data_IF_520008649953
#
_entry.id   IF_520008649953
#
_cell.length_a   1.000
_cell.length_b   1.000
_cell.length_c   1.000
_cell.angle_alpha   90.00
_cell.angle_beta   90.00
_cell.angle_gamma   90.00
#
_symmetry.space_group_name_H-M   'P 1'
#
loop_
_entity.id
_entity.type
_entity.pdbx_description
1 polymer ?
#
# COMPACT_ATOMS: atom_id res chain seq x y z
N UNK A 1 -22.88 18.28 -0.28
CA UNK A 1 -23.39 17.04 0.25
C UNK A 1 -22.97 16.37 1.54
N UNK A 2 -23.37 16.04 2.59
CA UNK A 2 -23.11 16.08 3.82
C UNK A 2 -22.08 14.26 3.85
N UNK A 3 -20.76 15.09 4.70
CA UNK A 3 -19.66 14.15 4.91
C UNK A 3 -20.17 13.37 5.99
N UNK A 4 -20.22 11.88 5.44
CA UNK A 4 -20.50 10.68 6.03
C UNK A 4 -19.40 10.78 6.93
N UNK A 5 -19.73 10.32 8.49
CA UNK A 5 -18.60 10.04 9.43
C UNK A 5 -17.93 8.68 9.29
N UNK A 6 -19.01 7.95 8.27
CA UNK A 6 -18.17 6.75 8.24
C UNK A 6 -16.45 6.85 7.38
N UNK A 7 -15.73 6.01 7.70
CA UNK A 7 -14.47 5.98 6.67
C UNK A 7 -14.46 4.42 6.12
N UNK A 8 -13.53 4.52 5.11
CA UNK A 8 -12.89 3.47 4.31
C UNK A 8 -11.68 2.81 4.18
N UNK A 9 -11.20 1.91 4.52
CA UNK A 9 -9.52 1.71 4.99
C UNK A 9 -9.19 0.76 4.05
N UNK A 10 -8.29 1.42 3.16
CA UNK A 10 -7.76 -0.03 2.22
C UNK A 10 -6.66 -0.60 2.95
N UNK A 11 -6.84 -1.69 3.49
CA UNK A 11 -5.66 -2.40 4.31
C UNK A 11 -4.75 -3.48 3.81
N UNK A 12 -5.18 -3.28 2.27
CA UNK A 12 -4.25 -4.25 1.22
C UNK A 12 -2.53 -3.44 1.28
N UNK A 13 -1.34 -4.36 0.69
CA UNK A 13 -0.33 -3.33 0.76
C UNK A 13 -0.14 -2.62 -0.76
N UNK A 14 1.10 -1.51 -0.89
CA UNK A 14 1.07 -1.05 -1.63
C UNK A 14 1.20 -2.36 -3.03
N UNK A 15 1.35 -1.39 -3.97
CA UNK A 15 1.34 -2.19 -5.56
C UNK A 15 -0.49 -2.89 -5.38
N UNK A 16 -1.59 -3.00 -4.96
CA UNK A 16 -2.54 -3.45 -5.26
C UNK A 16 -3.69 -2.99 -5.41
N UNK A 17 -3.27 -1.79 -6.74
CA UNK A 17 -3.89 -0.53 -7.11
C UNK A 17 -4.65 0.76 -6.15
N UNK A 18 -3.61 0.99 -5.10
CA UNK A 18 -3.91 1.97 -4.03
C UNK A 18 -4.86 3.19 -4.63
N UNK A 19 -3.90 3.49 -5.93
CA UNK A 19 -3.94 5.02 -6.66
C UNK A 19 -5.32 4.81 -7.04
N UNK A 20 -5.48 3.81 -8.08
CA UNK A 20 -6.78 3.91 -8.42
C UNK A 20 -8.15 4.20 -7.40
N UNK A 21 -7.82 3.64 -6.65
CA UNK A 21 -9.05 3.33 -5.39
C UNK A 21 -8.90 4.81 -4.93
N UNK A 22 -7.45 5.35 -4.76
CA UNK A 22 -7.57 6.69 -4.30
C UNK A 22 -8.67 7.70 -4.94
N UNK A 23 -8.41 7.43 -6.65
CA UNK A 23 -8.83 8.33 -7.37
C UNK A 23 -10.16 8.25 -7.86
N UNK A 24 -10.52 6.99 -7.73
CA UNK A 24 -12.06 6.35 -7.75
C UNK A 24 -13.18 7.55 -6.59
N UNK A 25 -12.17 7.41 -5.36
CA UNK A 25 -13.11 8.18 -4.29
C UNK A 25 -12.73 9.93 -4.13
N UNK A 26 -11.59 10.42 -4.89
CA UNK A 26 -11.40 11.64 -4.87
C UNK A 26 -12.26 12.02 -6.36
N UNK A 27 -12.44 11.15 -7.10
CA UNK A 27 -13.45 11.78 -8.59
C UNK A 27 -14.77 11.73 -8.41
N UNK A 28 -15.43 10.70 -7.60
CA UNK A 28 -16.75 10.76 -6.76
C UNK A 28 -17.05 11.65 -5.68
N UNK A 29 -16.02 12.49 -4.96
CA UNK A 29 -16.15 13.73 -4.65
C UNK A 29 -15.39 13.43 -3.13
N UNK A 30 -14.98 12.23 -2.74
CA UNK A 30 -14.86 12.30 -1.08
C UNK A 30 -13.18 12.28 -0.90
N UNK A 31 -12.87 12.76 0.23
CA UNK A 31 -11.34 13.21 0.60
C UNK A 31 -11.04 11.93 1.05
N UNK A 32 -10.21 11.62 -0.03
CA UNK A 32 -9.14 10.36 0.37
C UNK A 32 -7.88 10.66 0.55
N UNK A 33 -7.12 10.39 1.77
CA UNK A 33 -5.20 10.48 1.85
C UNK A 33 -4.77 9.01 1.67
N UNK A 34 -3.79 9.62 0.47
CA UNK A 34 -3.21 8.35 -0.28
C UNK A 34 -1.87 8.34 -0.08
N UNK A 35 -1.04 7.59 0.97
CA UNK A 35 0.55 7.54 1.03
C UNK A 35 0.73 8.66 2.02
N UNK A 36 0.81 9.98 1.65
CA UNK A 36 0.91 11.12 2.41
C UNK A 36 -0.44 12.08 2.10
N UNK A 37 -0.05 12.95 3.21
CA UNK A 37 -0.64 14.63 3.17
C UNK A 37 0.42 15.62 3.70
N UNK A 38 0.16 16.60 2.36
CA UNK A 38 1.49 17.76 2.77
C UNK A 38 2.42 17.37 2.99
N UNK A 39 3.11 16.69 2.43
CA UNK A 39 4.59 15.75 2.96
C UNK A 39 4.54 15.14 4.35
N UNK A 40 3.37 14.71 5.10
CA UNK A 40 3.31 13.94 5.83
C UNK A 40 3.29 12.78 5.98
N UNK A 41 3.81 11.46 5.92
CA UNK A 41 3.42 10.20 5.48
C UNK A 41 2.55 9.70 6.66
N UNK A 42 1.26 8.74 5.91
CA UNK A 42 0.30 8.45 6.99
C UNK A 42 0.81 7.42 8.07
N UNK A 43 1.69 6.48 7.83
CA UNK A 43 2.47 5.31 8.11
C UNK A 43 3.02 5.28 9.29
N UNK A 44 3.74 6.79 9.35
CA UNK A 44 4.80 7.12 9.99
C UNK A 44 4.11 7.76 11.16
N UNK A 45 2.77 8.74 10.81
CA UNK A 45 2.17 10.07 11.95
C UNK A 45 0.91 8.10 12.75
N UNK A 46 0.95 7.38 12.05
CA UNK A 46 -0.22 6.01 12.91
C UNK A 46 0.78 5.58 13.46
N UNK A 47 2.23 5.32 13.62
CA UNK A 47 3.25 4.51 14.35
C UNK A 47 3.62 5.63 15.53
N UNK A 48 3.87 6.88 15.13
CA UNK A 48 3.93 7.84 16.37
C UNK A 48 2.76 7.86 17.35
N UNK A 49 1.86 8.53 16.97
CA UNK A 49 0.21 8.21 17.43
C UNK A 49 -0.09 7.10 18.25
N UNK A 50 0.70 5.72 17.78
CA UNK A 50 0.37 4.75 18.80
C UNK A 50 0.82 4.33 20.02
N UNK A 51 2.31 5.23 19.41
CA UNK A 51 3.20 4.61 20.97
C UNK A 51 3.12 6.23 21.74
N UNK A 52 2.59 7.29 21.11
CA UNK A 52 1.98 8.26 22.09
C UNK A 52 0.61 8.09 22.97
N UNK A 53 0.08 7.10 22.34
CA UNK A 53 -1.30 6.51 23.21
C UNK A 53 -2.20 7.20 22.69
N UNK A 54 -1.96 7.94 21.65
CA UNK A 54 -3.07 9.06 20.43
C UNK A 54 -4.19 8.37 19.54
N UNK A 55 -5.63 8.20 19.29
CA UNK A 55 -6.22 7.82 18.19
C UNK A 55 -5.04 7.72 16.71
N UNK A 56 -4.96 6.87 16.30
CA UNK A 56 -4.00 6.19 15.04
C UNK A 56 -4.20 7.45 13.85
N UNK A 57 -5.35 8.12 14.16
CA UNK A 57 -5.58 8.75 12.67
C UNK A 57 -5.70 10.33 13.56
N UNK A 58 -4.92 10.74 14.55
CA UNK A 58 -4.90 11.93 15.50
C UNK A 58 -4.38 13.09 14.74
N UNK A 59 -4.56 14.12 14.17
CA UNK A 59 -4.52 15.10 13.19
C UNK A 59 -4.35 15.02 11.93
N UNK A 60 -5.15 13.96 11.23
CA UNK A 60 -5.63 13.93 9.87
C UNK A 60 -6.40 12.81 10.15
N UNK A 61 -7.54 13.12 10.90
CA UNK A 61 -8.38 11.82 10.64
C UNK A 61 -9.96 13.02 9.92
N UNK A 62 -9.44 13.82 9.04
CA UNK A 62 -10.79 14.32 8.21
C UNK A 62 -10.60 13.84 6.88
N UNK A 63 -10.17 12.93 6.28
CA UNK A 63 -10.74 11.95 5.45
C UNK A 63 -11.41 10.97 5.27
N UNK A 64 -12.38 10.90 4.45
CA UNK A 64 -13.24 9.96 4.30
C UNK A 64 -12.45 8.19 4.34
N UNK A 65 -11.48 8.53 3.45
CA UNK A 65 -10.89 6.84 2.82
C UNK A 65 -9.88 7.45 3.50
N UNK A 66 -8.93 6.05 3.71
CA UNK A 66 -7.02 5.88 3.90
C UNK A 66 -6.56 4.60 2.46
N UNK A 67 -5.63 5.09 2.36
CA UNK A 67 -4.95 3.74 1.23
C UNK A 67 -3.43 4.04 1.18
N UNK A 68 -2.66 3.02 0.80
CA UNK A 68 -1.28 3.49 0.56
C UNK A 68 -0.54 3.40 2.07
N UNK A 69 -0.75 2.61 2.83
CA UNK A 69 -0.19 2.87 4.41
C UNK A 69 1.14 2.63 4.47
N UNK A 70 1.96 2.89 3.69
CA UNK A 70 3.63 2.16 3.76
C UNK A 70 4.47 3.66 3.90
N UNK A 71 5.66 3.43 4.58
CA UNK A 71 6.48 4.21 4.80
C UNK A 71 8.05 3.60 4.96
N UNK A 72 8.67 4.37 4.35
CA UNK A 72 10.00 4.37 3.97
C UNK A 72 10.93 5.18 3.98
N UNK A 73 12.15 4.99 4.99
CA UNK A 73 13.24 5.49 5.21
C UNK A 73 14.75 4.67 4.63
N UNK A 74 15.19 5.42 4.94
CA UNK A 74 16.99 4.27 5.20
C UNK A 74 16.82 3.87 6.31
N UNK A 75 16.41 4.34 7.73
CA UNK A 75 16.22 3.89 8.65
C UNK A 75 15.13 2.91 9.19
N UNK A 76 14.01 3.20 8.56
CA UNK A 76 12.77 2.75 9.17
C UNK A 76 11.77 2.64 7.85
N UNK A 77 11.16 0.96 8.10
CA UNK A 77 10.16 0.62 7.09
C UNK A 77 8.58 0.21 7.97
N UNK A 78 7.94 0.85 7.69
CA UNK A 78 6.17 0.71 7.89
C UNK A 78 5.12 0.17 7.03
N UNK A 79 4.76 -0.60 7.59
CA UNK A 79 3.61 -1.01 6.87
C UNK A 79 2.22 -0.62 7.63
N UNK A 80 1.81 0.19 7.65
CA UNK A 80 0.69 1.07 8.81
C UNK A 80 -0.73 0.39 8.39
N UNK A 81 -0.86 -0.32 7.24
CA UNK A 81 -1.74 -1.46 7.09
C UNK A 81 -1.63 -2.84 8.36
N UNK A 82 -1.08 -3.01 8.68
CA UNK A 82 -0.87 -3.59 10.11
C UNK A 82 -1.78 -3.55 11.24
N UNK A 83 -2.10 -1.92 11.50
CA UNK A 83 -2.89 -1.45 12.61
C UNK A 83 -4.42 -1.20 12.39
N UNK A 84 -4.77 -2.19 11.52
CA UNK A 84 -6.07 -2.72 11.63
C UNK A 84 -7.25 -2.84 12.28
N UNK A 85 -6.93 -3.76 13.10
CA UNK A 85 -7.21 -3.82 14.15
C UNK A 85 -7.42 -3.05 15.04
N UNK A 86 -6.80 -2.40 15.58
CA UNK A 86 -6.64 -0.64 16.62
C UNK A 86 -7.71 0.08 15.24
N UNK A 87 -7.54 0.15 14.29
CA UNK A 87 -8.36 0.94 13.80
C UNK A 87 -10.09 0.96 13.17
N UNK A 88 -10.23 -1.01 13.57
CA UNK A 88 -11.74 -1.65 13.96
C UNK A 88 -12.05 -0.90 15.27
N UNK A 89 -11.02 -0.76 16.12
CA UNK A 89 -11.64 -0.62 17.91
C UNK A 89 -12.17 0.74 17.86
N UNK A 90 -11.18 1.76 16.86
CA UNK A 90 -11.31 3.07 17.18
C UNK A 90 -12.40 3.64 15.97
N UNK A 91 -12.88 3.15 14.76
CA UNK A 91 -13.84 3.32 13.72
C UNK A 91 -14.45 2.01 13.72
N UNK A 92 -15.63 1.93 14.85
CA UNK A 92 -16.30 0.07 14.28
C UNK A 92 -17.39 0.52 13.85
N UNK A 93 -17.54 1.39 12.92
CA UNK A 93 -18.64 1.31 11.31
C UNK A 93 -17.94 1.82 10.49
N UNK A 94 -16.64 1.98 10.40
CA UNK A 94 -16.09 1.69 9.19
C UNK A 94 -15.79 0.68 8.07
N UNK A 95 -15.77 0.82 6.74
CA UNK A 95 -15.12 0.11 5.87
C UNK A 95 -14.47 -0.66 5.78
N UNK A 96 -13.26 -1.69 5.65
CA UNK A 96 -12.12 -2.52 5.71
C UNK A 96 -11.85 -3.04 4.42
N UNK A 97 -11.26 -2.65 3.77
CA UNK A 97 -10.76 -3.26 2.72
C UNK A 97 -9.72 -3.76 2.12
N UNK A 98 -9.49 -5.57 1.92
CA UNK A 98 -8.20 -6.16 1.77
C UNK A 98 -7.67 -6.00 0.58
N UNK A 99 -7.29 -5.33 -0.42
CA UNK A 99 -6.78 -5.66 -1.47
C UNK A 99 -5.74 -6.45 -1.85
N UNK A 100 -5.77 -7.49 -2.59
CA UNK A 100 -4.94 -8.66 -2.98
C UNK A 100 -4.88 -8.93 -4.37
N UNK A 101 -4.14 -9.14 -5.02
CA UNK A 101 -3.49 -9.61 -6.20
C UNK A 101 -2.45 -10.93 -6.22
N UNK A 102 -2.70 -11.57 -7.32
CA UNK A 102 -1.46 -12.41 -7.59
C UNK A 102 -0.42 -12.08 -6.78
N UNK A 103 0.21 -13.21 -5.76
CA UNK A 103 1.27 -13.17 -5.27
C UNK A 103 3.01 -12.98 -6.07
N UNK A 104 3.21 -13.53 -7.15
CA UNK A 104 4.12 -13.40 -7.54
C UNK A 104 4.30 -11.89 -8.49
N UNK A 105 3.24 -11.99 -9.10
CA UNK A 105 2.85 -10.26 -9.61
C UNK A 105 2.88 -9.05 -8.63
N UNK A 106 2.69 -9.35 -7.44
CA UNK A 106 2.70 -8.41 -6.26
C UNK A 106 4.34 -8.41 -6.00
N UNK A 107 4.84 -9.39 -5.81
CA UNK A 107 6.52 -9.37 -5.31
C UNK A 107 7.20 -8.95 -6.56
N UNK A 108 6.65 -9.19 -7.94
CA UNK A 108 7.81 -8.38 -8.95
C UNK A 108 7.38 -6.94 -9.08
N UNK A 109 6.17 -6.57 -8.63
CA UNK A 109 5.72 -5.16 -8.32
C UNK A 109 6.54 -4.34 -7.89
N UNK A 110 6.47 -4.72 -6.35
CA UNK A 110 7.47 -4.54 -5.84
C UNK A 110 9.43 -4.12 -5.98
N UNK A 111 9.76 -5.37 -6.26
CA UNK A 111 10.97 -5.37 -6.78
C UNK A 111 11.40 -3.94 -8.10
N UNK A 112 9.98 -3.86 -9.13
CA UNK A 112 10.54 -2.90 -10.29
C UNK A 112 9.91 -1.51 -9.44
N UNK A 113 9.63 -1.05 -8.08
CA UNK A 113 9.03 -0.12 -7.64
C UNK A 113 10.48 0.88 -7.38
N UNK A 114 10.96 0.88 -8.31
CA UNK A 114 12.49 2.16 -8.21
C UNK A 114 13.47 1.58 -7.03
N UNK A 115 13.93 1.85 -5.86
CA UNK A 115 14.97 1.56 -4.82
C UNK A 115 14.09 0.48 -3.87
N UNK A 116 13.08 0.47 -4.00
CA UNK A 116 12.20 0.11 -2.92
C UNK A 116 12.56 -1.00 -2.21
N UNK A 117 13.04 -2.19 -2.59
CA UNK A 117 13.88 -3.44 -2.12
C UNK A 117 14.95 -2.90 -1.50
N UNK A 118 16.00 -2.45 -1.85
CA UNK A 118 16.82 -2.07 -1.79
C UNK A 118 17.31 -1.24 -0.84
N UNK A 119 15.69 -0.44 -0.36
CA UNK A 119 15.82 0.62 0.96
C UNK A 119 15.32 -0.63 1.98
N UNK A 120 14.08 -1.24 1.66
CA UNK A 120 13.91 -1.92 2.60
C UNK A 120 14.96 -3.03 3.56
N UNK A 121 15.56 -3.59 2.61
CA UNK A 121 16.85 -4.45 2.98
C UNK A 121 17.58 -3.62 3.81
N UNK A 122 17.99 -2.01 3.82
CA UNK A 122 18.98 -1.37 4.58
C UNK A 122 17.62 -1.18 6.05
N UNK A 123 16.74 -0.78 5.62
CA UNK A 123 15.92 -0.56 7.14
C UNK A 123 15.44 -1.26 7.86
N UNK A 124 15.89 -2.79 7.48
CA UNK A 124 15.72 -3.90 8.46
C UNK A 124 16.69 -4.94 8.34
N UNK A 125 18.39 -4.43 8.22
CA UNK A 125 19.30 -4.75 7.76
C UNK A 125 18.89 -6.50 6.97
N UNK A 126 18.40 -6.44 6.30
CA UNK A 126 18.63 -7.83 5.53
C UNK A 126 19.33 -7.97 4.07
N UNK A 127 19.79 -9.60 4.39
CA UNK A 127 20.45 -9.82 3.01
C UNK A 127 19.45 -9.77 1.52
N UNK A 128 20.03 -8.91 0.54
CA UNK A 128 18.80 -8.99 -0.47
C UNK A 128 18.20 -10.20 -0.77
N UNK A 129 18.57 -11.32 -0.36
CA UNK A 129 18.13 -12.68 -1.03
C UNK A 129 16.71 -13.24 -0.12
N UNK A 130 16.69 -12.44 1.13
CA UNK A 130 15.92 -12.87 1.89
C UNK A 130 14.07 -11.22 2.25
N UNK A 131 14.74 -10.61 1.28
CA UNK A 131 13.55 -9.51 0.83
C UNK A 131 12.52 -10.12 0.23
N UNK A 132 12.61 -11.22 -0.79
CA UNK A 132 11.62 -11.73 -1.41
C UNK A 132 10.39 -12.83 -0.07
N UNK A 133 10.85 -13.45 0.33
CA UNK A 133 10.71 -14.41 2.01
C UNK A 133 10.05 -13.98 2.61
N UNK A 134 10.46 -12.82 2.99
CA UNK A 134 10.07 -11.87 3.80
C UNK A 134 8.59 -11.02 3.56
N UNK A 135 8.72 -10.40 2.23
CA UNK A 135 7.21 -9.81 2.15
C UNK A 135 6.58 -11.15 1.82
N UNK A 136 6.80 -11.80 1.39
CA UNK A 136 5.55 -13.49 1.06
C UNK A 136 4.87 -13.98 2.43
N UNK A 137 5.87 -13.76 3.51
CA UNK A 137 5.83 -14.27 4.58
C UNK A 137 4.35 -12.81 5.46
N UNK A 138 5.45 -11.59 4.81
CA UNK A 138 4.58 -10.45 5.58
C UNK A 138 2.66 -10.28 5.13
N UNK A 139 2.66 -10.80 3.36
CA UNK A 139 1.25 -10.68 2.66
C UNK A 139 0.69 -11.77 3.49
N UNK A 140 1.12 -13.43 3.58
CA UNK A 140 0.33 -14.18 4.40
C UNK A 140 -0.11 -14.29 5.56
N UNK A 141 1.04 -13.32 6.47
CA UNK A 141 0.57 -13.44 7.75
C UNK A 141 -0.80 -12.35 7.95
N UNK A 142 -0.36 -10.99 7.45
CA UNK A 142 -1.43 -9.93 7.51
C UNK A 142 -2.74 -10.62 7.03
N UNK A 143 -2.66 -11.36 5.21
CA UNK A 143 -3.70 -11.31 4.70
C UNK A 143 -4.74 -12.79 5.92
N UNK A 144 -4.20 -13.40 6.71
CA UNK A 144 -4.64 -14.46 7.54
C UNK A 144 -5.07 -13.69 8.85
N UNK A 145 -4.35 -12.60 9.07
CA UNK A 145 -4.87 -11.76 10.35
C UNK A 145 -6.30 -11.27 10.31
N UNK A 146 -6.15 -10.88 8.98
CA UNK A 146 -7.50 -9.62 9.10
C UNK A 146 -8.87 -10.09 8.38
N UNK A 147 -8.17 -11.32 7.61
CA UNK A 147 -9.45 -12.46 7.33
C UNK A 147 -9.99 -12.69 9.21
N UNK A 148 -8.90 -13.15 9.56
CA UNK A 148 -10.03 -13.79 10.56
C UNK A 148 -9.81 -12.89 11.44
N UNK A 149 -10.03 -11.26 12.02
CA UNK A 149 -10.57 -10.73 12.90
C UNK A 149 -11.56 -10.52 12.29
N UNK A 150 -12.00 -10.08 10.76
CA UNK A 150 -13.12 -9.39 10.12
C UNK A 150 -14.08 -10.13 9.93
N UNK A 151 -13.66 -11.60 10.17
CA UNK A 151 -14.66 -13.17 9.98
C UNK A 151 -16.55 -13.25 9.71
N UNK A 152 -16.49 -12.23 11.03
CA UNK A 152 -18.38 -11.35 11.06
C UNK A 152 -18.72 -10.25 10.94
N UNK A 153 -17.61 -9.16 10.56
CA UNK A 153 -17.89 -7.90 10.06
C UNK A 153 -17.84 -7.74 8.65
N UNK A 154 -19.35 -7.17 8.74
CA UNK A 154 -20.21 -7.01 8.04
C UNK A 154 -19.47 -5.51 7.26
N UNK A 155 -18.85 -5.25 7.29
CA UNK A 155 -18.06 -4.03 6.55
C UNK A 155 -16.70 -4.46 5.74
N UNK A 156 -16.49 -5.33 5.97
CA UNK A 156 -14.71 -6.18 5.56
C UNK A 156 -15.14 -7.31 4.03
N UNK A 157 -14.52 -6.23 3.17
CA UNK A 157 -14.26 -7.25 2.16
C UNK A 157 -13.07 -7.32 1.50
N UNK A 158 -12.81 -8.86 0.90
CA UNK A 158 -11.34 -8.89 0.30
C UNK A 158 -11.65 -9.24 -1.15
N UNK A 159 -11.13 -8.06 -1.97
CA UNK A 159 -11.17 -7.87 -3.27
C UNK A 159 -9.62 -7.81 -3.99
N UNK A 160 -9.79 -9.02 -4.61
CA UNK A 160 -8.68 -9.96 -5.91
C UNK A 160 -9.13 -8.54 -6.95
N UNK A 161 -8.30 -7.85 -6.90
CA UNK A 161 -7.82 -6.44 -7.92
C UNK A 161 -7.48 -7.61 -9.46
N UNK A 162 -7.31 -8.92 -9.52
CA UNK A 162 -6.79 -9.33 -10.75
C UNK A 162 -8.02 -10.23 -11.34
N UNK A 163 -8.93 -10.18 -10.51
CA UNK A 163 -10.57 -11.00 -10.56
C UNK A 163 -12.07 -10.26 -10.10
N UNK A 164 -11.96 -9.29 -9.51
CA UNK A 164 -13.04 -8.43 -8.80
C UNK A 164 -13.41 -7.20 -9.75
N UNK A 165 -14.73 -7.32 -9.79
CA UNK A 165 -15.09 -5.91 -10.66
C UNK A 165 -15.03 -4.99 -10.08
N UNK A 166 -15.23 -3.47 -10.17
CA UNK A 166 -15.56 -2.14 -9.68
C UNK A 166 -16.45 -2.15 -8.67
N UNK A 167 -17.33 -3.08 -9.58
CA UNK A 167 -18.98 -2.51 -9.03
C UNK A 167 -19.02 -3.57 -7.47
N UNK A 168 -18.09 -4.87 -7.64
CA UNK A 168 -18.30 -5.32 -6.22
C UNK A 168 -18.02 -4.12 -5.14
N UNK A 169 -17.08 -3.21 -5.58
CA UNK A 169 -16.68 -2.32 -3.87
C UNK A 169 -17.97 -1.18 -4.28
N UNK A 170 -18.14 -0.80 -5.47
CA UNK A 170 -18.88 0.54 -5.23
C UNK A 170 -20.63 -0.04 -4.73
N UNK A 171 -20.90 -1.38 -5.02
CA UNK A 171 -22.10 -2.09 -4.21
C UNK A 171 -21.73 -2.14 -2.72
N UNK A 172 -20.76 -2.66 -2.40
CA UNK A 172 -20.17 -2.95 -0.96
C UNK A 172 -20.58 -1.54 -0.17
N UNK A 173 -20.05 -0.53 -0.46
CA UNK A 173 -19.79 0.88 0.13
C UNK A 173 -20.90 1.61 0.12
N UNK A 174 -22.39 1.19 -1.09
CA UNK A 174 -23.27 2.10 -1.55
C UNK A 174 -24.13 2.19 -0.21
N UNK A 175 -24.00 1.77 1.18
CA UNK A 175 -25.20 2.44 1.64
C UNK A 175 -24.43 3.57 2.55
N UNK A 176 -22.95 4.12 2.10
CA UNK A 176 -22.74 5.54 2.86
C UNK A 176 -22.32 5.92 1.78
N UNK A 177 -21.45 5.61 0.43
CA UNK A 177 -20.66 5.73 -0.62
C UNK A 177 -21.78 5.67 -1.73
N UNK A 178 -21.41 7.13 -2.99
CA UNK A 178 -22.13 6.65 -4.04
C UNK A 178 -20.86 7.28 -4.79
N UNK A 179 -19.94 6.26 -5.39
CA UNK A 179 -19.23 6.28 -6.21
C UNK A 179 -19.34 5.99 -8.15
N UNK A 180 -18.75 7.15 -8.70
CA UNK A 180 -19.17 6.90 -10.14
C UNK A 180 -17.77 6.22 -10.44
N UNK A 181 -18.19 4.78 -11.57
CA UNK A 181 -17.29 4.34 -11.85
C UNK A 181 -16.47 4.47 -12.79
N UNK A 182 -17.13 5.59 -13.56
CA UNK A 182 -16.01 6.48 -14.41
C UNK A 182 -14.76 7.07 -13.80
N UNK A 183 -14.51 6.94 -12.65
CA UNK A 183 -13.12 7.31 -12.25
C UNK A 183 -12.13 6.35 -11.72
N UNK A 184 -12.65 5.24 -12.26
CA UNK A 184 -12.30 4.11 -11.93
C UNK A 184 -11.35 3.77 -13.33
N UNK A 185 -9.86 3.35 -13.00
CA UNK A 185 -8.99 2.88 -13.91
C UNK A 185 -7.92 1.93 -13.78
N UNK A 186 -7.02 2.35 -14.66
CA UNK A 186 -5.49 0.90 -14.12
C UNK A 186 -4.30 1.99 -14.20
N UNK A 187 -4.24 2.84 -13.02
CA UNK A 187 -3.36 3.82 -13.12
C UNK A 187 -2.03 2.77 -12.37
N UNK A 188 -1.24 3.44 -12.85
CA UNK A 188 0.59 2.91 -12.55
C UNK A 188 0.99 0.95 -12.38
N UNK A 189 -0.13 0.84 -13.85
CA UNK A 189 0.35 -0.49 -14.23
C UNK A 189 1.81 -0.89 -14.49
N UNK A 190 2.21 -2.13 -13.88
CA UNK A 190 3.77 -2.67 -14.68
C UNK A 190 3.59 -3.48 -15.53
N UNK A 191 4.20 -2.50 -16.48
CA UNK A 191 4.09 -3.56 -18.17
C UNK A 191 4.76 -4.82 -18.04
N UNK A 192 4.43 -5.97 -18.22
CA UNK A 192 4.87 -6.80 -18.53
C UNK A 192 6.29 -6.75 -20.14
N UNK A 193 7.45 -7.51 -19.53
CA UNK A 193 8.48 -7.67 -20.58
C UNK A 193 7.52 -8.21 -21.45
N UNK A 194 7.52 -8.12 -22.75
CA UNK A 194 7.11 -9.26 -23.70
C UNK A 194 8.43 -9.74 -23.65
N UNK A 195 8.56 -11.23 -23.52
CA UNK A 195 9.32 -12.05 -24.22
C UNK A 195 9.20 -12.25 -25.77
N UNK A 196 9.53 -11.40 -26.24
CA UNK A 196 9.92 -11.71 -27.99
C UNK A 196 10.67 -10.83 -28.43
N UNK A 197 11.92 -11.09 -28.57
CA UNK A 197 13.04 -10.98 -29.76
C UNK A 197 14.38 -12.26 -28.89
N UNK A 198 14.60 -13.51 -29.22
CA UNK A 198 15.33 -13.73 -29.45
C UNK A 198 16.44 -13.41 -30.59
N UNK A 199 17.63 -12.86 -30.43
CA UNK A 199 18.43 -12.09 -30.70
C UNK A 199 19.74 -11.61 -31.12
N UNK A 200 20.65 -12.47 -30.72
CA UNK A 200 21.99 -12.46 -30.13
C UNK A 200 22.87 -10.65 -29.89
N UNK A 201 22.83 -10.25 -29.19
CA UNK A 201 24.38 -9.93 -29.30
C UNK A 201 25.20 -10.38 -28.12
N UNK A 202 26.30 -11.18 -28.66
CA UNK A 202 27.90 -10.88 -28.29
C UNK A 202 28.38 -10.11 -27.35
N UNK A 203 28.99 -9.96 -26.46
CA UNK A 203 30.45 -9.74 -26.06
C UNK A 203 30.67 -7.69 -25.22
N UNK A 204 31.12 -7.56 -24.28
CA UNK A 204 31.55 -6.59 -23.53
C UNK A 204 30.71 -6.43 -22.30
N UNK A 205 31.30 -6.12 -21.29
CA UNK A 205 32.46 -5.66 -20.39
C UNK A 205 33.23 -5.87 -19.39
N UNK A 206 33.83 -7.29 -19.09
CA UNK A 206 34.10 -7.37 -17.62
C UNK A 206 34.70 -5.94 -16.70
N UNK A 207 34.39 -5.38 -16.08
CA UNK A 207 34.77 -4.12 -15.47
C UNK A 207 33.67 -3.73 -14.23
N UNK A 208 33.67 -4.47 -13.27
CA UNK A 208 32.50 -3.70 -12.08
C UNK A 208 33.94 -4.24 -10.80
N UNK A 209 35.03 -4.12 -10.86
CA UNK A 209 35.52 -3.88 -9.53
C UNK A 209 36.97 -3.31 -9.80
N UNK A 210 37.08 -1.90 -8.31
CA UNK A 210 37.90 -1.06 -8.42
C UNK A 210 37.22 0.49 -8.45
N UNK A 211 37.13 1.32 -7.64
CA UNK A 211 37.18 2.74 -7.83
C UNK A 211 36.44 3.63 -7.01
N UNK A 212 36.38 4.16 -5.68
CA UNK A 212 35.64 4.27 -4.59
C UNK A 212 34.96 5.55 -5.34
N UNK A 213 33.93 6.33 -3.82
CA UNK A 213 34.46 7.66 -3.72
C UNK A 213 33.18 7.22 -2.54
N UNK A 214 33.34 7.97 -1.44
CA UNK A 214 32.51 7.65 0.13
C UNK A 214 32.03 9.55 -0.41
N UNK A 215 30.78 9.73 -0.14
CA UNK A 215 29.72 10.99 -0.39
C UNK A 215 29.60 11.24 0.81
N UNK A 216 29.99 12.29 1.74
CA UNK A 216 29.53 13.11 2.91
C UNK A 216 28.25 13.78 2.78
N UNK A 217 27.82 14.33 3.58
CA UNK A 217 26.94 15.67 3.63
C UNK A 217 26.46 15.21 5.03
N UNK A 218 27.13 16.20 4.99
CA UNK A 218 26.41 16.60 7.01
C UNK A 218 27.80 18.07 6.66
N UNK A 219 26.14 19.46 6.47
CA UNK A 219 26.71 20.62 7.13
C UNK A 219 24.97 21.70 6.42
N UNK A 220 24.37 22.08 7.72
CA UNK A 220 23.71 22.63 7.90
C UNK A 220 23.39 23.74 7.52
#
# INVERSE_FOLDING_TARGET
>A
MGHSNTKVFFIGFNKTATTSFHALFVGSGYKSHHHNIDGWNLALNMEKNSQDGKPLLAGFDDADVYSDLTYLSDAHYIEGNRYFEELHAEYPNAYFVLQTRNEDDWIRSRFNHYLFAARVCTALNLAPEAVEAYWRDQLASHTQRAKTHFRDYDRFLCFDIDRNRIEDLIEFVKPDFVLDRGFWGKLNQTTAISSENGGARDQADERCCEGGRAYDHDRR
#
